data_IF_370175209032
#
_entry.id   IF_370175209032
#
_cell.length_a   1.000
_cell.length_b   1.000
_cell.length_c   1.000
_cell.angle_alpha   90.00
_cell.angle_beta   90.00
_cell.angle_gamma   90.00
#
_symmetry.space_group_name_H-M   'P 1'
#
loop_
_entity.id
_entity.type
_entity.pdbx_description
1 polymer ?
#
# COMPACT_ATOMS: atom_id res chain seq x y z
N UNK A 1 9.86 25.17 58.36
CA UNK A 1 9.44 24.46 57.69
C UNK A 1 10.58 23.22 58.06
N UNK A 2 9.98 21.85 58.02
CA UNK A 2 10.97 20.27 58.48
C UNK A 2 11.83 20.18 57.22
N UNK A 3 13.18 19.71 57.41
CA UNK A 3 13.82 19.26 56.56
C UNK A 3 13.10 18.49 55.17
N UNK A 4 12.05 17.44 55.84
CA UNK A 4 11.13 16.55 55.11
C UNK A 4 10.51 17.20 54.30
N UNK A 5 9.80 18.97 54.30
CA UNK A 5 9.38 19.32 54.31
C UNK A 5 9.70 19.90 53.01
N UNK A 6 10.95 20.44 53.11
CA UNK A 6 11.80 20.80 51.63
C UNK A 6 12.10 20.32 51.04
N UNK A 7 12.07 19.04 51.04
CA UNK A 7 13.01 17.94 50.36
C UNK A 7 11.65 17.95 49.47
N UNK A 8 10.37 17.53 49.75
CA UNK A 8 9.31 17.27 49.24
C UNK A 8 8.63 18.50 47.93
N UNK A 9 9.11 19.34 48.49
CA UNK A 9 8.76 20.78 47.77
C UNK A 9 9.79 20.49 46.48
N UNK A 10 11.03 20.70 46.90
CA UNK A 10 12.31 20.70 45.66
C UNK A 10 12.20 19.23 44.97
N UNK A 11 11.64 18.23 45.28
CA UNK A 11 11.46 17.28 44.49
C UNK A 11 9.81 17.36 43.57
N UNK A 12 8.91 18.00 44.40
CA UNK A 12 7.85 18.38 43.45
C UNK A 12 8.29 19.56 42.53
N UNK A 13 9.53 20.93 42.51
CA UNK A 13 9.83 21.73 41.82
C UNK A 13 10.31 21.03 40.80
N UNK A 14 11.53 20.35 41.14
CA UNK A 14 12.13 19.56 39.88
C UNK A 14 11.36 18.47 38.90
N UNK A 15 9.75 18.20 39.52
CA UNK A 15 9.41 17.39 38.55
C UNK A 15 8.52 17.91 37.54
N UNK A 16 7.93 18.97 38.36
CA UNK A 16 7.49 20.58 37.50
C UNK A 16 7.95 21.04 36.37
N UNK A 17 8.85 21.38 36.70
CA UNK A 17 10.28 21.82 35.49
C UNK A 17 10.63 20.96 34.25
N UNK A 18 10.85 19.46 34.70
CA UNK A 18 11.03 18.32 33.80
C UNK A 18 9.54 18.33 33.11
N UNK A 19 8.39 18.34 33.68
CA UNK A 19 7.24 18.48 33.05
C UNK A 19 7.32 19.81 31.99
N UNK A 20 7.77 20.76 32.45
CA UNK A 20 7.43 22.03 31.51
C UNK A 20 8.39 22.01 30.45
N UNK A 21 9.55 21.89 30.72
CA UNK A 21 11.15 21.41 29.70
C UNK A 21 10.44 20.30 28.38
N UNK A 22 9.65 18.75 29.49
CA UNK A 22 9.20 18.09 27.92
C UNK A 22 7.91 18.23 27.68
N UNK A 23 7.25 19.51 28.08
CA UNK A 23 6.02 19.68 27.38
C UNK A 23 6.92 21.31 25.99
N UNK A 24 7.88 22.12 26.64
CA UNK A 24 8.43 23.09 25.46
C UNK A 24 9.03 22.30 24.25
N UNK A 25 9.79 21.00 24.44
CA UNK A 25 10.47 20.14 23.79
C UNK A 25 9.10 19.57 22.74
N UNK A 26 7.88 18.66 23.61
CA UNK A 26 7.34 18.54 22.54
C UNK A 26 6.41 19.68 21.86
N UNK A 27 6.29 20.99 22.52
CA UNK A 27 5.26 21.98 21.89
C UNK A 27 6.48 22.50 20.62
N UNK A 28 7.60 22.83 20.80
CA UNK A 28 8.89 23.14 20.10
C UNK A 28 9.16 22.30 18.87
N UNK A 29 8.55 21.36 18.89
CA UNK A 29 8.64 20.13 18.18
C UNK A 29 8.13 19.73 16.96
N UNK A 30 6.93 20.75 17.79
CA UNK A 30 5.39 20.61 16.80
C UNK A 30 5.17 21.77 15.92
N UNK A 31 6.42 23.05 16.18
CA UNK A 31 6.57 23.59 15.09
C UNK A 31 7.58 23.48 14.24
N UNK A 32 6.86 22.26 13.24
CA UNK A 32 7.07 22.10 11.98
C UNK A 32 6.29 22.84 11.35
N UNK A 33 7.49 24.34 10.46
CA UNK A 33 7.20 24.51 9.63
C UNK A 33 6.50 24.01 8.24
N UNK A 34 5.23 23.36 8.03
CA UNK A 34 4.59 22.84 6.99
C UNK A 34 5.31 23.60 5.63
N UNK A 35 5.87 22.81 4.71
CA UNK A 35 6.33 23.57 3.64
C UNK A 35 5.12 24.28 2.94
N UNK A 36 3.63 23.70 2.67
CA UNK A 36 2.70 23.38 2.24
C UNK A 36 1.63 24.18 3.12
N UNK A 37 1.46 25.36 2.70
CA UNK A 37 0.80 26.40 3.45
C UNK A 37 -0.64 26.10 3.29
N UNK A 38 -1.47 25.96 4.41
CA UNK A 38 -3.15 25.89 3.87
C UNK A 38 -4.20 26.24 3.19
N UNK A 39 -3.74 27.41 2.66
CA UNK A 39 -4.41 28.59 1.62
C UNK A 39 -3.96 27.65 0.13
N UNK A 40 -3.36 26.48 -0.04
CA UNK A 40 -2.86 25.93 -1.41
C UNK A 40 -3.92 25.04 -1.42
N UNK A 41 -3.99 24.00 -0.08
CA UNK A 41 -4.56 23.00 0.47
C UNK A 41 -6.22 23.03 0.02
N UNK A 42 -6.68 24.10 0.35
CA UNK A 42 -8.29 25.03 0.25
C UNK A 42 -8.64 25.02 -1.24
N UNK A 43 -7.45 24.96 -2.45
CA UNK A 43 -7.60 24.84 -3.57
C UNK A 43 -8.08 23.32 -3.95
N UNK A 44 -7.68 22.86 -3.50
CA UNK A 44 -8.10 21.19 -3.35
C UNK A 44 -9.74 20.69 -3.18
N UNK A 45 -10.34 19.69 -3.86
CA UNK A 45 -11.82 19.99 -3.31
C UNK A 45 -11.77 18.59 -2.69
N UNK A 46 -12.66 18.25 -1.66
CA UNK A 46 -12.68 17.28 -0.77
C UNK A 46 -13.24 16.10 -1.27
N UNK A 47 -13.72 16.51 -2.53
CA UNK A 47 -14.44 15.09 -3.60
C UNK A 47 -14.16 14.85 -4.83
N UNK A 48 -13.98 14.38 -5.92
CA UNK A 48 -14.21 14.40 -7.13
C UNK A 48 -14.94 12.97 -7.27
N UNK A 49 -15.39 13.27 -8.85
CA UNK A 49 -16.11 12.05 -9.21
C UNK A 49 -15.40 11.24 -10.25
N UNK A 50 -13.91 11.12 -9.94
CA UNK A 50 -13.26 10.09 -10.55
C UNK A 50 -11.59 10.37 -9.93
N UNK A 51 -11.27 8.82 -10.11
CA UNK A 51 -9.51 8.95 -9.04
C UNK A 51 -8.91 9.56 -9.80
N UNK A 52 -8.93 9.79 -11.47
CA UNK A 52 -7.66 10.26 -12.12
C UNK A 52 -7.51 11.88 -11.91
N UNK A 53 -8.91 12.41 -11.96
CA UNK A 53 -9.30 13.83 -11.56
C UNK A 53 -8.17 14.26 -10.00
N UNK A 54 -8.89 13.30 -8.94
CA UNK A 54 -8.40 13.98 -7.82
C UNK A 54 -6.52 13.70 -7.56
N UNK A 55 -6.08 12.29 -8.30
CA UNK A 55 -5.31 11.92 -8.11
C UNK A 55 -3.74 13.53 -8.70
N UNK A 56 -4.12 13.95 -10.35
CA UNK A 56 -3.86 15.15 -10.58
C UNK A 56 -4.02 16.17 -9.80
N UNK A 57 -4.94 16.92 -9.42
CA UNK A 57 -4.90 17.75 -8.51
C UNK A 57 -3.79 18.06 -7.23
N UNK A 58 -3.64 16.48 -6.25
CA UNK A 58 -3.19 16.38 -5.71
C UNK A 58 -1.47 16.38 -5.91
N UNK A 59 -1.20 15.81 -7.26
CA UNK A 59 0.18 15.57 -7.88
C UNK A 59 0.61 17.36 -8.03
N UNK A 60 0.18 17.91 -8.66
CA UNK A 60 0.11 19.13 -9.02
C UNK A 60 0.55 20.46 -7.82
N UNK A 61 -0.14 19.87 -6.56
CA UNK A 61 0.25 20.37 -5.53
C UNK A 61 1.42 20.05 -4.46
N UNK A 62 1.99 18.84 -4.96
CA UNK A 62 3.20 18.25 -4.34
C UNK A 62 4.05 18.69 -5.24
N UNK A 63 4.11 18.90 -6.43
CA UNK A 63 5.12 19.58 -7.49
C UNK A 63 5.18 20.72 -7.38
N UNK A 64 4.38 21.92 -7.03
CA UNK A 64 4.40 22.74 -6.74
C UNK A 64 5.33 23.42 -5.23
N UNK A 65 5.23 22.31 -4.51
CA UNK A 65 5.44 22.52 -3.38
C UNK A 65 7.00 22.06 -2.95
N UNK A 66 7.31 20.80 -3.70
CA UNK A 66 8.68 19.93 -3.83
C UNK A 66 9.32 19.83 -4.82
N UNK A 67 10.39 20.04 -4.81
CA UNK A 67 11.63 19.92 -5.97
C UNK A 67 12.16 18.53 -5.98
N UNK A 68 12.19 18.23 -7.21
CA UNK A 68 13.03 16.71 -7.69
C UNK A 68 12.37 15.47 -6.64
N UNK A 69 11.22 15.54 -6.96
CA UNK A 69 9.79 14.36 -6.26
C UNK A 69 9.90 13.47 -6.64
N UNK A 70 10.09 12.29 -5.90
CA UNK A 70 10.30 10.97 -5.69
C UNK A 70 8.66 11.03 -5.05
N UNK A 71 7.90 9.91 -5.58
CA UNK A 71 6.47 9.26 -4.97
C UNK A 71 6.21 7.64 -5.05
N UNK A 72 6.15 7.46 -3.90
CA UNK A 72 5.94 6.33 -2.98
C UNK A 72 4.15 6.17 -3.50
N UNK A 73 4.01 5.35 -3.98
CA UNK A 73 1.67 4.88 -3.88
C UNK A 73 1.60 3.08 -3.09
N UNK A 74 0.73 3.46 -2.14
CA UNK A 74 0.60 2.29 -1.35
C UNK A 74 -1.15 2.26 -1.21
N UNK A 75 -1.38 0.96 -1.82
CA UNK A 75 -2.73 0.79 -2.35
C UNK A 75 -3.44 0.09 -1.11
N UNK A 76 -4.51 -0.10 -0.56
CA UNK A 76 -4.68 -0.99 0.50
C UNK A 76 -6.45 -0.89 0.34
N UNK A 77 -7.15 -1.78 0.32
CA UNK A 77 -8.64 -2.23 0.63
C UNK A 77 -8.88 -2.43 2.34
N UNK A 78 -10.03 -1.21 2.12
CA UNK A 78 -10.54 -1.07 3.68
C UNK A 78 -11.57 -2.05 3.92
N UNK A 79 -12.23 -2.17 5.45
CA UNK A 79 -12.86 -3.09 5.31
C UNK A 79 -14.04 -3.05 4.71
N UNK A 80 -14.74 -1.70 4.57
CA UNK A 80 -15.85 -1.65 3.58
C UNK A 80 -16.10 -1.62 2.53
N UNK A 81 -14.96 -2.15 1.71
CA UNK A 81 -14.70 -2.53 0.94
C UNK A 81 -14.28 -1.07 -0.29
N UNK A 82 -14.35 -0.14 -0.04
CA UNK A 82 -13.46 0.68 -0.75
C UNK A 82 -12.33 0.64 -0.66
N UNK A 83 -11.31 1.69 -1.48
CA UNK A 83 -9.68 1.51 -1.85
C UNK A 83 -9.05 2.88 -0.82
N UNK A 84 -8.20 2.66 -0.15
CA UNK A 84 -7.38 4.18 0.04
C UNK A 84 -5.78 3.65 -0.46
N UNK A 85 -5.27 4.85 -1.19
CA UNK A 85 -4.26 4.92 -1.68
C UNK A 85 -3.30 6.52 -1.11
N UNK A 86 -2.23 6.06 -0.17
CA UNK A 86 -1.72 6.36 0.33
C UNK A 86 -0.29 7.18 -0.75
N UNK A 87 -0.26 8.23 -0.95
CA UNK A 87 0.77 9.15 -1.67
C UNK A 87 1.26 10.00 -0.98
N UNK A 88 2.65 9.08 -0.64
CA UNK A 88 4.10 9.96 0.08
C UNK A 88 5.22 10.68 -1.30
N UNK A 89 4.77 11.79 -1.03
CA UNK A 89 6.09 12.38 -1.96
C UNK A 89 7.10 13.09 -1.19
N UNK A 90 8.45 13.08 -1.91
CA UNK A 90 9.98 13.46 -0.95
C UNK A 90 10.30 14.11 -2.11
N UNK A 91 10.50 15.70 -2.00
CA UNK A 91 11.05 16.34 -2.46
C UNK A 91 12.39 16.37 -2.26
N UNK A 92 13.63 15.55 -2.84
CA UNK A 92 14.57 15.46 -2.65
C UNK A 92 15.68 16.56 -2.10
N UNK A 93 15.69 18.04 -2.85
CA UNK A 93 16.45 19.29 -2.70
C UNK A 93 15.98 20.02 -1.08
N UNK A 94 14.06 20.11 -1.54
CA UNK A 94 14.07 20.42 -0.13
C UNK A 94 14.01 19.95 1.01
N UNK A 95 13.84 18.92 1.16
CA UNK A 95 14.06 18.04 2.02
C UNK A 95 13.00 17.39 3.02
N UNK A 96 11.79 17.66 2.37
CA UNK A 96 10.49 17.69 3.03
C UNK A 96 9.88 15.93 2.54
N UNK A 97 8.94 15.40 3.26
CA UNK A 97 7.70 14.59 2.78
C UNK A 97 6.31 15.00 2.97
N UNK A 98 5.78 15.07 2.25
CA UNK A 98 4.72 15.23 2.10
C UNK A 98 3.73 14.23 2.00
N UNK A 99 2.28 14.44 2.79
CA UNK A 99 1.54 13.06 2.60
C UNK A 99 0.39 13.61 2.11
N UNK A 100 -0.77 12.96 1.30
CA UNK A 100 -2.06 12.74 0.86
C UNK A 100 -2.97 11.16 0.73
N UNK A 101 -3.84 11.62 0.67
CA UNK A 101 -4.94 10.47 0.74
C UNK A 101 -5.90 10.26 -0.22
N UNK A 102 -6.12 8.90 -0.73
CA UNK A 102 -7.23 8.98 -1.73
C UNK A 102 -7.91 8.52 -1.58
N UNK A 103 -9.50 8.50 -1.38
CA UNK A 103 -10.07 7.28 -0.40
C UNK A 103 -11.22 7.30 -1.94
N UNK A 104 -11.52 6.00 -2.53
CA UNK A 104 -12.61 5.68 -3.90
C UNK A 104 -13.37 4.57 -3.56
N UNK A 105 -14.69 4.64 -3.75
CA UNK A 105 -15.76 3.59 -3.57
C UNK A 105 -15.84 3.19 -4.65
N UNK A 106 -16.66 1.73 -4.82
CA UNK A 106 -16.47 0.99 -6.38
C UNK A 106 -17.51 1.91 -7.52
N UNK A 107 -17.77 2.75 -7.56
CA UNK A 107 -18.08 3.63 -8.48
C UNK A 107 -16.83 4.89 -9.18
N UNK A 108 -15.75 4.61 -8.29
CA UNK A 108 -14.42 5.35 -8.38
C UNK A 108 -14.69 7.06 -7.94
N UNK A 109 -15.63 7.48 -7.36
CA UNK A 109 -15.69 8.33 -6.54
C UNK A 109 -14.87 8.45 -5.47
N UNK A 110 -14.09 9.43 -6.20
CA UNK A 110 -12.82 9.83 -4.80
C UNK A 110 -12.96 10.79 -3.50
N UNK A 111 -12.54 10.50 -2.62
CA UNK A 111 -12.43 11.64 -1.59
C UNK A 111 -11.06 12.01 -1.23
N UNK A 112 -10.83 13.17 -1.38
CA UNK A 112 -9.14 13.80 -1.01
C UNK A 112 -8.89 14.08 0.51
N UNK A 113 -7.79 13.50 1.38
CA UNK A 113 -7.90 14.05 2.37
C UNK A 113 -6.10 14.04 2.93
N UNK A 114 -5.93 15.20 3.73
CA UNK A 114 -4.71 15.31 4.31
C UNK A 114 -4.18 14.48 5.81
N UNK A 115 -3.26 14.78 6.07
CA UNK A 115 -2.70 14.38 7.42
C UNK A 115 -2.47 15.77 8.43
N UNK A 116 -2.87 16.10 9.26
CA UNK A 116 -3.26 17.21 10.66
C UNK A 116 -1.57 17.92 10.10
N UNK A 117 -0.36 17.41 10.33
CA UNK A 117 0.74 18.12 9.26
C UNK A 117 1.16 17.18 8.36
N UNK A 118 1.18 18.21 7.00
CA UNK A 118 0.93 17.52 5.85
C UNK A 118 2.41 17.21 5.11
N UNK A 119 3.39 18.02 6.07
CA UNK A 119 4.37 17.91 5.42
C UNK A 119 5.51 17.86 6.78
N UNK A 120 6.54 16.80 6.46
CA UNK A 120 7.48 16.84 7.50
C UNK A 120 8.97 17.29 6.88
N UNK A 121 10.04 17.88 7.92
CA UNK A 121 11.25 17.73 7.56
C UNK A 121 12.33 16.57 7.50
N UNK A 122 13.04 15.60 6.54
CA UNK A 122 14.18 15.03 6.94
C UNK A 122 15.00 15.26 6.39
N UNK A 123 15.04 16.14 5.78
CA UNK A 123 16.62 17.15 5.17
C UNK A 123 16.76 18.33 5.76
N UNK A 124 18.25 18.92 5.90
CA UNK A 124 18.42 20.45 6.25
C UNK A 124 19.98 20.12 5.66
N UNK A 125 19.62 21.53 4.82
CA UNK A 125 21.82 21.85 4.44
C UNK A 125 21.96 20.47 3.62
N UNK A 126 20.94 19.62 2.96
CA UNK A 126 21.91 18.36 2.37
C UNK A 126 22.43 17.40 3.31
N UNK A 127 21.77 17.31 4.89
CA UNK A 127 21.76 16.30 5.47
C UNK A 127 20.51 15.73 6.44
N UNK A 128 20.74 14.26 6.56
CA UNK A 128 19.02 13.72 7.22
C UNK A 128 19.53 14.51 8.63
N UNK A 129 18.39 14.86 9.06
CA UNK A 129 18.39 15.18 10.77
C UNK A 129 17.48 14.14 11.27
N UNK A 130 17.64 14.01 12.47
CA UNK A 130 17.21 12.84 13.00
C UNK A 130 15.47 13.62 13.80
N UNK A 131 14.52 12.98 13.00
CA UNK A 131 12.78 13.31 13.21
C UNK A 131 12.56 11.93 13.54
N UNK A 132 11.29 11.82 14.52
CA UNK A 132 10.24 10.84 13.99
C UNK A 132 9.09 11.42 14.32
N UNK A 133 7.93 10.82 13.07
CA UNK A 133 6.47 10.87 13.48
C UNK A 133 5.80 10.04 12.93
N UNK A 134 4.18 10.50 13.56
CA UNK A 134 3.43 9.49 13.00
C UNK A 134 2.25 9.73 12.81
N UNK A 135 1.82 8.91 11.91
CA UNK A 135 0.37 9.44 10.86
C UNK A 135 -0.56 8.24 11.28
N UNK A 136 -2.19 8.94 11.57
CA UNK A 136 -3.00 7.46 11.49
C UNK A 136 -3.75 8.31 10.54
N UNK A 137 -3.65 7.06 9.69
CA UNK A 137 -4.91 6.69 8.40
C UNK A 137 -6.02 5.69 8.60
N UNK A 138 -6.81 5.89 7.64
CA UNK A 138 -7.85 4.71 7.37
C UNK A 138 -7.58 3.24 7.46
N UNK A 139 -6.28 3.30 6.78
CA UNK A 139 -6.22 1.87 6.62
C UNK A 139 -4.92 1.55 7.94
N UNK A 140 -4.55 2.40 9.03
CA UNK A 140 -3.31 2.01 10.04
C UNK A 140 -2.79 3.18 10.61
N UNK A 141 -1.65 3.15 11.26
CA UNK A 141 -0.64 3.88 11.90
C UNK A 141 0.60 3.78 10.68
N UNK A 142 0.99 5.25 10.40
CA UNK A 142 2.23 4.98 9.76
C UNK A 142 3.21 5.81 10.90
N UNK A 143 4.22 4.66 10.90
CA UNK A 143 5.60 5.88 11.82
C UNK A 143 6.70 5.66 11.12
N UNK A 144 6.69 7.40 10.82
CA UNK A 144 8.58 7.33 10.29
C UNK A 144 9.63 7.86 11.01
N UNK A 145 10.57 7.52 10.50
CA UNK A 145 11.78 7.59 10.95
C UNK A 145 12.93 8.58 10.08
N UNK A 146 13.69 9.71 10.16
CA UNK A 146 15.01 9.92 9.55
C UNK A 146 15.70 9.94 10.15
N UNK A 147 17.14 10.01 9.84
CA UNK A 147 18.40 9.47 10.35
C UNK A 147 19.49 8.77 10.29
N UNK A 148 19.72 8.41 11.60
CA UNK A 148 20.76 7.22 11.56
C UNK A 148 19.60 5.80 11.39
N UNK A 149 20.28 5.19 10.15
CA UNK A 149 19.50 3.35 9.78
C UNK A 149 20.45 2.57 10.44
N UNK A 150 19.88 1.56 10.27
CA UNK A 150 21.05 -0.06 10.93
C UNK A 150 20.19 -1.23 9.63
N UNK A 151 21.59 -2.10 9.89
CA UNK A 151 21.68 -3.34 8.97
C UNK A 151 19.98 -4.04 9.51
N UNK A 152 19.64 -3.98 10.54
CA UNK A 152 17.99 -4.88 10.95
C UNK A 152 16.85 -4.30 10.72
N UNK A 153 16.71 -3.10 9.66
CA UNK A 153 15.83 -2.26 9.43
C UNK A 153 15.54 -2.94 8.19
N UNK A 154 14.52 -3.33 8.00
CA UNK A 154 13.50 -3.96 6.67
C UNK A 154 13.57 -2.67 5.42
N UNK A 155 14.39 -3.53 4.79
CA UNK A 155 14.80 -2.83 3.27
C UNK A 155 13.45 -2.24 2.66
N UNK A 156 12.16 -2.90 2.73
CA UNK A 156 11.09 -2.54 2.17
C UNK A 156 10.39 -1.50 2.92
N UNK A 157 10.74 -1.02 4.01
CA UNK A 157 10.20 0.13 5.21
C UNK A 157 11.45 1.27 4.55
N UNK A 158 12.63 0.97 3.88
CA UNK A 158 13.37 2.32 3.53
C UNK A 158 12.50 3.24 2.30
N UNK A 159 13.14 4.30 2.36
CA UNK A 159 12.38 5.19 0.76
C UNK A 159 13.91 5.78 0.45
N UNK A 160 14.67 6.64 1.12
CA UNK A 160 15.91 6.43 0.77
C UNK A 160 16.88 6.56 1.65
N UNK A 161 18.12 6.33 1.08
CA UNK A 161 19.18 6.43 2.08
C UNK A 161 20.37 7.29 1.93
N UNK A 162 21.36 7.92 2.67
CA UNK A 162 22.44 8.23 2.08
C UNK A 162 23.39 7.72 1.03
N UNK A 163 24.36 8.21 0.62
CA UNK A 163 25.29 7.25 -0.73
C UNK A 163 26.17 5.99 0.13
N UNK A 164 26.57 6.73 1.86
CA UNK A 164 27.19 5.66 2.27
C UNK A 164 26.41 4.36 3.04
N UNK A 165 24.92 4.30 3.03
CA UNK A 165 24.09 3.87 3.52
C UNK A 165 23.81 3.65 5.09
N UNK A 166 24.14 4.69 6.03
CA UNK A 166 23.93 5.07 7.28
C UNK A 166 22.74 6.04 7.73
N UNK A 167 22.08 6.82 7.00
CA UNK A 167 21.30 7.65 7.08
C UNK A 167 20.51 8.02 6.06
N UNK A 168 19.08 7.99 6.62
CA UNK A 168 17.67 7.35 5.37
C UNK A 168 16.58 7.75 6.48
N UNK A 169 15.20 7.80 5.25
CA UNK A 169 14.32 7.67 5.75
C UNK A 169 13.17 6.08 5.69
N UNK A 170 12.97 6.00 6.72
CA UNK A 170 12.02 4.76 6.99
C UNK A 170 10.66 5.18 7.16
N UNK A 171 9.37 4.17 6.89
CA UNK A 171 8.42 4.23 7.17
C UNK A 171 7.82 2.80 7.17
N UNK A 172 7.20 2.52 8.54
CA UNK A 172 6.68 1.38 9.20
C UNK A 172 5.08 1.44 9.09
N UNK A 173 4.47 0.34 9.04
CA UNK A 173 3.24 0.09 8.52
C UNK A 173 2.78 -0.76 9.58
N UNK A 174 1.81 -0.01 10.38
CA UNK A 174 0.86 -0.95 11.16
C UNK A 174 -0.75 -0.86 10.76
N UNK A 175 -1.13 -2.29 10.44
CA UNK A 175 -2.32 -1.96 9.65
C UNK A 175 -3.65 -2.25 10.23
N UNK A 176 -4.79 -2.13 10.30
CA UNK A 176 -5.88 -2.31 10.94
C UNK A 176 -6.28 -3.36 10.86
N UNK A 177 -6.52 -4.47 11.70
CA UNK A 177 -7.44 -5.60 11.27
C UNK A 177 -8.59 -5.87 10.26
N UNK A 178 -8.44 -6.60 9.43
CA UNK A 178 -9.09 -6.65 8.47
C UNK A 178 -9.00 -5.33 6.90
N UNK A 179 -7.79 -4.79 7.35
CA UNK A 179 -7.61 -3.84 5.67
C UNK A 179 -6.22 -4.98 4.93
N UNK A 180 -6.31 -4.99 3.72
CA UNK A 180 -5.48 -5.57 2.90
C UNK A 180 -4.59 -4.56 2.38
N UNK A 181 -3.09 -4.56 2.64
CA UNK A 181 -2.24 -4.44 1.63
C UNK A 181 -2.18 -4.99 0.34
N UNK A 182 -2.15 -3.95 -0.66
CA UNK A 182 -1.95 -4.34 -2.73
C UNK A 182 -0.47 -4.06 -2.19
N UNK A 183 0.06 -5.18 -2.48
CA UNK A 183 1.25 -5.10 -2.70
C UNK A 183 1.86 -4.77 -3.97
N UNK A 184 3.59 -4.36 -4.26
CA UNK A 184 4.00 -3.36 -5.49
C UNK A 184 3.85 -4.44 -6.63
N UNK A 185 3.42 -6.05 -6.75
CA UNK A 185 2.95 -6.88 -7.96
C UNK A 185 1.83 -6.94 -7.38
N UNK A 186 1.26 -6.11 -7.13
CA UNK A 186 -0.59 -6.35 -6.78
C UNK A 186 -0.87 -7.48 -5.98
N UNK A 187 0.07 -8.07 -5.47
CA UNK A 187 -0.37 -9.15 -4.61
C UNK A 187 -1.50 -8.56 -3.26
N UNK A 188 -2.53 -9.30 -3.15
CA UNK A 188 -3.30 -9.14 -1.87
C UNK A 188 -2.60 -9.87 -0.56
N UNK A 189 -2.26 -8.67 0.58
CA UNK A 189 -1.70 -9.40 1.75
C UNK A 189 -2.51 -8.82 2.83
N UNK A 190 -2.97 -9.69 3.36
CA UNK A 190 -3.65 -9.17 4.93
C UNK A 190 -2.92 -8.71 6.11
N UNK A 191 -3.34 -7.96 7.15
CA UNK A 191 -2.54 -7.36 8.36
C UNK A 191 -1.15 -7.71 8.96
N UNK A 192 -1.01 -8.94 8.63
CA UNK A 192 -0.22 -9.63 9.24
C UNK A 192 0.92 -10.05 7.58
N UNK A 193 0.75 -9.35 6.85
CA UNK A 193 1.47 -9.25 5.40
C UNK A 193 1.77 -11.10 4.72
N UNK A 194 0.52 -11.71 5.05
CA UNK A 194 0.64 -12.80 4.56
C UNK A 194 -0.39 -13.23 3.43
N UNK A 195 -0.16 -13.83 2.43
CA UNK A 195 -1.22 -14.22 1.37
C UNK A 195 -2.38 -14.34 1.18
N UNK A 196 -3.42 -13.45 1.02
CA UNK A 196 -4.61 -14.34 1.50
C UNK A 196 -5.08 -15.19 0.42
N UNK A 197 -5.71 -16.38 0.72
CA UNK A 197 -6.14 -17.51 -0.20
C UNK A 197 -5.05 -18.22 -0.87
N UNK A 198 -4.03 -18.47 0.56
CA UNK A 198 -3.02 -19.58 -0.01
C UNK A 198 -3.03 -20.79 0.94
N UNK A 199 -3.50 -20.63 2.50
CA UNK A 199 -3.24 -21.68 2.95
C UNK A 199 -4.39 -22.32 3.42
N UNK A 200 -5.44 -22.33 2.13
CA UNK A 200 -6.87 -22.97 2.32
C UNK A 200 -6.67 -24.49 1.96
N UNK A 201 -7.33 -25.23 2.99
CA UNK A 201 -7.34 -26.88 2.47
C UNK A 201 -7.96 -27.11 0.97
N UNK A 202 -6.76 -27.69 0.73
CA UNK A 202 -7.33 -28.77 -0.74
C UNK A 202 -8.29 -29.78 -0.14
N UNK A 203 -9.35 -29.66 -1.55
CA UNK A 203 -10.09 -30.77 -1.19
C UNK A 203 -10.66 -31.41 -2.82
N UNK A 204 -10.76 -32.88 -2.95
CA UNK A 204 -11.03 -33.41 -4.06
C UNK A 204 -12.72 -33.23 -4.21
N UNK A 205 -13.30 -32.49 -5.76
CA UNK A 205 -14.21 -32.34 -5.94
C UNK A 205 -14.62 -33.73 -7.41
N UNK A 206 -16.18 -33.45 -7.65
CA UNK A 206 -16.58 -34.29 -8.87
C UNK A 206 -16.12 -33.55 -10.02
N UNK A 207 -16.25 -32.35 -10.10
CA UNK A 207 -15.89 -31.81 -11.99
C UNK A 207 -15.43 -30.26 -10.96
N UNK A 208 -14.47 -29.93 -12.32
CA UNK A 208 -13.99 -28.64 -11.74
C UNK A 208 -14.33 -27.76 -11.81
N UNK A 209 -16.16 -27.41 -12.02
CA UNK A 209 -16.86 -26.39 -12.09
C UNK A 209 -17.07 -25.84 -10.92
N UNK A 210 -17.72 -27.22 -10.60
CA UNK A 210 -17.45 -27.64 -8.93
C UNK A 210 -16.49 -27.30 -8.01
N UNK A 211 -15.42 -27.83 -8.19
CA UNK A 211 -14.29 -27.17 -7.49
C UNK A 211 -13.92 -25.93 -7.46
N UNK A 212 -14.44 -24.87 -8.79
CA UNK A 212 -13.84 -23.29 -8.34
C UNK A 212 -15.08 -22.89 -8.02
N UNK A 213 -16.46 -23.55 -8.42
CA UNK A 213 -17.64 -22.87 -7.69
C UNK A 213 -17.35 -23.12 -5.79
N UNK A 214 -17.31 -24.15 -5.42
CA UNK A 214 -17.12 -24.53 -4.27
C UNK A 214 -15.37 -23.32 -3.19
N UNK A 215 -14.71 -23.38 -3.84
CA UNK A 215 -13.49 -22.15 -3.85
C UNK A 215 -14.27 -20.48 -3.73
N UNK A 216 -15.13 -20.76 -4.55
CA UNK A 216 -15.53 -19.46 -4.70
C UNK A 216 -16.58 -18.77 -3.85
N UNK A 217 -17.01 -19.69 -2.76
CA UNK A 217 -18.47 -19.39 -1.73
C UNK A 217 -17.20 -18.72 -0.27
N UNK A 218 -15.87 -19.26 -0.44
CA UNK A 218 -14.59 -18.56 0.55
C UNK A 218 -14.53 -17.16 0.20
N UNK A 219 -14.39 -16.71 -0.66
CA UNK A 219 -14.00 -15.86 -1.13
C UNK A 219 -14.71 -14.16 -0.82
N UNK A 220 -14.73 -13.23 -0.04
CA UNK A 220 -15.54 -12.41 -0.05
C UNK A 220 -16.13 -11.42 -1.13
N UNK A 221 -15.48 -11.11 -1.98
CA UNK A 221 -15.95 -10.75 -3.36
C UNK A 221 -15.99 -11.58 -4.49
N UNK A 222 -17.03 -12.08 -4.47
CA UNK A 222 -17.31 -12.77 -6.11
C UNK A 222 -17.42 -11.54 -7.36
N UNK A 223 -16.47 -11.78 -8.78
CA UNK A 223 -16.03 -11.36 -9.88
C UNK A 223 -16.74 -11.69 -10.95
N UNK A 224 -16.92 -11.59 -12.38
CA UNK A 224 -17.07 -12.22 -12.77
C UNK A 224 -16.12 -13.56 -13.71
N UNK A 225 -16.59 -14.31 -14.16
CA UNK A 225 -15.63 -15.44 -15.20
C UNK A 225 -15.39 -14.94 -16.21
N UNK A 226 -13.87 -14.41 -16.19
CA UNK A 226 -13.49 -13.55 -17.42
C UNK A 226 -12.82 -14.46 -18.14
N UNK A 227 -11.76 -15.61 -17.80
CA UNK A 227 -10.97 -16.84 -18.45
C UNK A 227 -11.23 -17.90 -17.62
N UNK A 228 -11.30 -19.14 -18.84
CA UNK A 228 -10.70 -20.23 -18.10
C UNK A 228 -9.20 -20.96 -18.97
N UNK A 229 -8.47 -20.90 -18.02
CA UNK A 229 -7.07 -21.57 -18.86
C UNK A 229 -6.86 -23.17 -18.46
N UNK A 230 -6.41 -23.71 -19.51
CA UNK A 230 -6.04 -25.24 -18.90
C UNK A 230 -4.58 -25.26 -19.08
N UNK A 231 -3.81 -25.97 -18.93
CA UNK A 231 -2.33 -26.68 -19.21
C UNK A 231 -1.95 -27.69 -18.85
N UNK A 232 -2.89 -28.75 -19.05
CA UNK A 232 -3.23 -29.92 -18.85
C UNK A 232 -2.58 -30.82 -16.97
N UNK A 233 -2.40 -29.92 -16.55
CA UNK A 233 -2.36 -30.42 -15.64
C UNK A 233 -3.11 -29.71 -14.32
N UNK A 234 -4.03 -28.28 -14.72
CA UNK A 234 -5.06 -27.22 -13.60
C UNK A 234 -5.34 -26.80 -14.89
N UNK A 235 -6.59 -26.46 -14.42
CA UNK A 235 -7.72 -25.79 -15.05
C UNK A 235 -7.95 -24.35 -14.09
N UNK A 236 -7.11 -23.11 -14.57
CA UNK A 236 -7.29 -21.66 -13.81
C UNK A 236 -8.57 -21.46 -13.96
N UNK A 237 -9.38 -20.55 -12.94
CA UNK A 237 -10.82 -19.93 -13.15
C UNK A 237 -10.02 -18.21 -12.80
N UNK A 238 -10.69 -17.51 -13.95
CA UNK A 238 -10.11 -16.17 -13.70
C UNK A 238 -11.81 -15.60 -13.14
N UNK A 239 -11.65 -14.69 -12.15
CA UNK A 239 -12.97 -13.74 -11.90
C UNK A 239 -12.29 -12.54 -12.10
N UNK A 240 -12.83 -11.49 -12.51
CA UNK A 240 -12.92 -9.86 -12.80
C UNK A 240 -13.90 -9.06 -11.75
N UNK A 241 -13.43 -8.02 -10.74
CA UNK A 241 -14.27 -7.41 -10.32
C UNK A 241 -13.31 -5.77 -10.53
N UNK A 242 -14.63 -4.77 -11.37
CA UNK A 242 -14.07 -4.09 -11.60
C UNK A 242 -14.51 -2.47 -10.28
N UNK A 243 -13.69 -1.89 -9.94
CA UNK A 243 -14.11 -0.98 -8.65
C UNK A 243 -13.37 0.48 -9.20
N UNK A 244 -13.92 1.29 -9.78
CA UNK A 244 -13.26 2.33 -10.40
C UNK A 244 -12.23 2.57 -11.51
N UNK A 245 -10.84 2.72 -10.82
CA UNK A 245 -9.46 2.64 -11.79
C UNK A 245 -8.65 1.59 -10.85
N UNK A 246 -9.74 0.32 -10.44
CA UNK A 246 -8.67 -0.93 -9.65
C UNK A 246 -9.55 -1.93 -10.63
N UNK A 247 -8.77 -2.86 -10.81
CA UNK A 247 -9.19 -4.21 -11.15
C UNK A 247 -8.65 -5.55 -10.67
N UNK A 248 -10.08 -5.85 -9.38
CA UNK A 248 -9.58 -7.15 -8.99
C UNK A 248 -9.34 -8.21 -9.41
N UNK A 249 -8.63 -9.39 -9.12
CA UNK A 249 -8.71 -10.42 -10.12
C UNK A 249 -8.65 -12.06 -8.69
N UNK A 250 -9.58 -12.80 -8.85
CA UNK A 250 -9.43 -13.90 -8.04
C UNK A 250 -9.11 -15.25 -9.00
N UNK A 251 -7.79 -15.82 -8.74
CA UNK A 251 -7.53 -17.03 -9.73
C UNK A 251 -7.63 -17.91 -8.63
N UNK A 252 -8.57 -19.20 -9.24
CA UNK A 252 -8.64 -20.61 -8.86
C UNK A 252 -8.11 -21.27 -9.27
N UNK A 253 -7.24 -21.89 -8.87
CA UNK A 253 -6.00 -23.35 -9.60
C UNK A 253 -7.03 -24.37 -9.24
N UNK A 254 -7.73 -25.55 -10.48
CA UNK A 254 -8.13 -26.72 -10.13
C UNK A 254 -7.41 -27.98 -10.58
N UNK A 255 -6.45 -28.28 -9.67
CA UNK A 255 -6.14 -29.49 -10.49
C UNK A 255 -6.80 -30.73 -11.51
N UNK A 256 -6.08 -31.10 -11.97
CA UNK A 256 -6.75 -32.12 -13.27
C UNK A 256 -7.20 -33.60 -12.54
N UNK A 257 -6.97 -33.43 -11.17
CA UNK A 257 -7.68 -34.63 -10.62
C UNK A 257 -8.95 -34.28 -10.03
N UNK A 258 -9.09 -32.83 -10.24
CA UNK A 258 -10.39 -32.28 -9.47
C UNK A 258 -10.21 -31.68 -7.92
N UNK A 259 -8.82 -31.47 -7.82
CA UNK A 259 -8.47 -30.63 -6.17
C UNK A 259 -8.33 -29.33 -6.16
N UNK A 260 -8.70 -28.97 -5.81
CA UNK A 260 -9.00 -27.21 -5.51
C UNK A 260 -9.11 -26.32 -3.94
N UNK A 261 -8.92 -25.55 -3.58
CA UNK A 261 -8.98 -25.48 -2.26
C UNK A 261 -8.51 -24.05 -2.16
N UNK A 262 -7.07 -23.66 -2.40
CA UNK A 262 -6.61 -22.38 -2.70
C UNK A 262 -6.86 -21.57 -3.54
N UNK A 263 -6.85 -20.10 -3.14
CA UNK A 263 -7.47 -18.92 -4.59
C UNK A 263 -5.88 -18.15 -4.39
N UNK A 264 -6.10 -16.92 -5.43
CA UNK A 264 -5.00 -16.23 -5.42
C UNK A 264 -6.08 -14.73 -5.37
N UNK A 265 -5.92 -13.49 -4.80
CA UNK A 265 -6.24 -12.41 -4.94
C UNK A 265 -5.17 -11.29 -5.48
N UNK A 266 -5.18 -10.55 -6.52
CA UNK A 266 -4.22 -9.85 -6.92
C UNK A 266 -5.22 -8.47 -7.39
N UNK A 267 -4.54 -7.85 -7.34
CA UNK A 267 -4.94 -6.06 -8.30
C UNK A 267 -4.26 -5.68 -9.16
N UNK A 268 -4.82 -5.09 -10.26
CA UNK A 268 -4.03 -4.29 -11.51
C UNK A 268 -4.23 -2.77 -10.74
N UNK A 269 -3.59 -2.07 -9.80
CA UNK A 269 -4.15 -0.82 -9.37
C UNK A 269 -3.75 0.25 -10.38
N UNK A 270 -4.36 1.08 -10.97
CA UNK A 270 -4.26 2.11 -11.90
C UNK A 270 -3.00 2.11 -12.21
N UNK A 271 -2.35 1.26 -13.24
CA UNK A 271 -1.02 1.62 -14.05
C UNK A 271 -1.33 1.58 -15.06
N UNK A 272 -1.58 2.87 -15.47
CA UNK A 272 -1.11 3.30 -16.87
C UNK A 272 0.16 3.45 -17.63
N UNK A 273 1.37 3.41 -16.45
CA UNK A 273 2.67 4.19 -16.32
C UNK A 273 3.99 3.07 -16.11
N UNK A 274 3.89 1.97 -16.22
CA UNK A 274 4.73 0.94 -16.39
C UNK A 274 3.80 -0.58 -16.93
N UNK A 275 4.50 -1.21 -18.05
CA UNK A 275 4.59 -2.87 -18.58
C UNK A 275 4.42 -3.60 -17.59
N UNK A 276 3.51 -3.90 -16.78
CA UNK A 276 3.67 -4.95 -15.46
C UNK A 276 3.60 -6.26 -16.67
N UNK A 277 4.69 -7.02 -16.25
CA UNK A 277 5.46 -8.31 -16.89
C UNK A 277 5.39 -8.65 -15.49
N UNK A 278 4.46 -9.30 -14.89
CA UNK A 278 4.56 -9.67 -13.23
C UNK A 278 4.30 -11.32 -13.56
N UNK A 279 5.44 -12.06 -13.23
CA UNK A 279 5.66 -13.31 -13.36
C UNK A 279 5.29 -14.13 -11.74
N UNK A 280 4.25 -14.76 -11.40
CA UNK A 280 3.69 -15.42 -9.88
C UNK A 280 3.98 -16.61 -9.88
N UNK A 281 5.04 -16.81 -9.01
CA UNK A 281 5.26 -18.57 -9.12
C UNK A 281 4.26 -18.80 -7.77
N UNK A 282 3.07 -19.90 -8.37
CA UNK A 282 2.54 -20.74 -7.08
C UNK A 282 2.43 -22.03 -6.92
N UNK A 283 3.05 -22.73 -6.43
CA UNK A 283 2.67 -23.82 -6.18
C UNK A 283 1.69 -24.59 -5.13
N UNK A 284 1.32 -25.65 -6.51
CA UNK A 284 0.04 -26.25 -5.57
C UNK A 284 0.62 -27.59 -5.60
N UNK A 285 0.33 -28.32 -4.21
CA UNK A 285 1.10 -29.68 -4.52
C UNK A 285 1.88 -29.53 -5.03
N UNK A 286 3.09 -28.91 -5.36
CA UNK A 286 4.64 -29.19 -5.74
C UNK A 286 4.57 -28.81 -7.10
N UNK A 287 3.19 -28.22 -7.90
CA UNK A 287 3.16 -28.02 -9.23
C UNK A 287 3.14 -26.10 -9.46
N UNK A 288 4.27 -25.83 -9.58
CA UNK A 288 4.47 -24.49 -10.01
C UNK A 288 3.81 -23.91 -11.30
N UNK A 289 3.14 -22.79 -11.02
CA UNK A 289 2.41 -22.06 -12.00
C UNK A 289 2.83 -20.22 -12.14
N UNK A 290 3.10 -20.22 -13.19
CA UNK A 290 3.13 -18.61 -14.15
C UNK A 290 1.91 -18.24 -14.64
N UNK A 291 1.31 -17.08 -13.66
CA UNK A 291 0.73 -16.45 -14.05
C UNK A 291 1.10 -15.11 -14.75
N UNK A 292 1.01 -14.89 -15.59
CA UNK A 292 1.30 -13.69 -16.23
C UNK A 292 -0.01 -12.47 -16.71
N UNK A 293 0.14 -11.17 -16.41
CA UNK A 293 -0.22 -9.83 -16.63
C UNK A 293 0.69 -9.31 -17.76
N UNK A 294 -0.01 -9.38 -19.14
CA UNK A 294 1.60 -8.33 -19.53
C UNK A 294 0.12 -7.20 -20.49
N UNK A 295 1.21 -6.23 -20.67
CA UNK A 295 0.12 -4.99 -21.47
C UNK A 295 1.38 -4.83 -23.06
N UNK A 296 2.16 -5.88 -23.26
CA UNK A 296 3.24 -6.20 -24.36
C UNK A 296 2.21 -6.97 -25.07
N UNK A 297 1.54 -6.40 -25.35
CA UNK A 297 0.62 -7.06 -27.03
C UNK A 297 1.25 -7.90 -28.15
N UNK A 298 2.74 -7.16 -28.52
CA UNK A 298 3.61 -7.57 -29.29
C UNK A 298 3.89 -9.04 -29.61
N UNK A 299 3.98 -9.26 -28.02
CA UNK A 299 5.06 -11.10 -27.71
C UNK A 299 3.61 -11.86 -27.16
N UNK A 300 2.65 -11.36 -27.23
CA UNK A 300 1.55 -12.64 -26.74
C UNK A 300 2.04 -14.06 -27.34
N UNK A 301 2.19 -14.39 -28.63
CA UNK A 301 2.26 -15.60 -29.20
C UNK A 301 3.00 -16.63 -28.56
N UNK A 302 4.06 -16.28 -27.97
CA UNK A 302 4.86 -17.05 -26.91
C UNK A 302 4.36 -17.94 -25.68
N UNK A 303 3.14 -17.07 -25.77
CA UNK A 303 1.85 -18.09 -24.35
C UNK A 303 1.48 -18.98 -25.17
N UNK A 304 1.17 -20.44 -24.85
CA UNK A 304 0.52 -21.40 -25.38
C UNK A 304 -1.46 -21.30 -25.12
N UNK A 305 -1.28 -21.06 -23.65
CA UNK A 305 -2.59 -20.90 -22.43
C UNK A 305 -2.72 -19.73 -22.61
N UNK A 306 -3.05 -18.96 -23.14
CA UNK A 306 -3.16 -17.79 -23.08
C UNK A 306 -4.77 -16.79 -22.93
N UNK A 307 -5.52 -16.13 -22.81
CA UNK A 307 -6.47 -14.63 -22.82
C UNK A 307 -5.84 -13.64 -22.62
N UNK A 308 -6.66 -12.89 -24.30
CA UNK A 308 -6.26 -11.82 -24.47
C UNK A 308 -7.17 -10.78 -24.22
N UNK A 309 -7.91 -9.97 -23.14
CA UNK A 309 -8.62 -8.99 -23.42
C UNK A 309 -8.15 -7.40 -22.79
N UNK A 310 -8.48 -6.38 -23.50
CA UNK A 310 -8.33 -4.97 -23.39
C UNK A 310 -7.73 -4.40 -22.68
N UNK A 311 -6.52 -4.90 -23.33
CA UNK A 311 -4.93 -4.21 -23.05
C UNK A 311 -3.78 -5.04 -21.57
N UNK A 312 -4.88 -6.58 -21.68
CA UNK A 312 -4.50 -7.24 -20.76
C UNK A 312 -4.03 -8.71 -21.61
N UNK A 313 -2.65 -9.39 -21.44
CA UNK A 313 -2.80 -10.76 -21.66
C UNK A 313 -2.74 -11.66 -20.37
N UNK A 314 -3.65 -12.60 -19.81
CA UNK A 314 -3.54 -13.59 -19.11
C UNK A 314 -2.86 -14.93 -19.68
N UNK A 315 -1.69 -15.06 -18.93
CA UNK A 315 -1.22 -16.28 -19.59
C UNK A 315 -1.20 -17.50 -18.40
N UNK A 316 -1.27 -19.14 -18.73
CA UNK A 316 -0.70 -19.59 -17.82
C UNK A 316 0.62 -20.66 -18.08
N UNK A 317 1.61 -21.11 -17.93
CA UNK A 317 2.46 -21.37 -17.92
C UNK A 317 2.94 -22.99 -16.60
#
# INVERSE_FOLDING_TARGET
>A
MSDEMKRVLISLAVIFLLSIAAFFVVHNMQKEQSIVATKDIKKIKDSYQYYDEAKLHVDELAMEQLDDLSMRNDFFKLKDGSYFNLRTYMGNKVGYIMNSYLTFDKTGKTKVAFPKVISHQYMKDNKFIDNTWSINTPAGKLDYQSGAIDRSDNPGHLFMKSDDGKRGVLMDKTLKKDVTLIGNNGEWLDSENNRIGTDASLRKYNDPQTAANAVLKQVSTTGQLVAKLNNGEATFFFYRNKYGPVDEYTVIPVLKDNTAGIYHKFTLAGFNESIIDYEFKYAVKGNEYHIIFNDDFEHADKFKHKKVSDNIIIAVK
#
